data_IF_385663538372
#
_entry.id   IF_385663538372
#
_cell.length_a   1.000
_cell.length_b   1.000
_cell.length_c   1.000
_cell.angle_alpha   90.00
_cell.angle_beta   90.00
_cell.angle_gamma   90.00
#
_symmetry.space_group_name_H-M   'P 1'
#
loop_
_entity.id
_entity.type
_entity.pdbx_description
1 polymer ?
2 branched ?
3 water ?
#
# COMPACT_ATOMS: atom_id res chain seq x y z
N UNK A 14 9.32 -15.45 3.18
CA UNK A 14 9.46 -15.03 1.75
C UNK A 14 10.62 -14.05 1.56
N UNK A 15 11.40 -14.27 0.51
CA UNK A 15 12.53 -13.39 0.22
C UNK A 15 11.99 -12.02 -0.20
N UNK A 16 12.77 -10.96 0.04
CA UNK A 16 12.34 -9.61 -0.32
C UNK A 16 12.49 -9.35 -1.81
N UNK A 17 11.66 -8.46 -2.33
CA UNK A 17 11.76 -8.06 -3.72
C UNK A 17 12.73 -6.90 -3.62
N UNK A 18 13.89 -7.03 -4.26
CA UNK A 18 14.92 -5.99 -4.22
C UNK A 18 14.94 -5.14 -5.49
N UNK A 19 14.96 -3.82 -5.30
CA UNK A 19 14.98 -2.88 -6.42
C UNK A 19 13.96 -3.18 -7.51
N UNK A 20 12.70 -3.44 -7.12
CA UNK A 20 11.67 -3.73 -8.13
C UNK A 20 11.37 -2.46 -8.90
N UNK A 21 11.06 -2.60 -10.18
CA UNK A 21 10.72 -1.45 -11.00
C UNK A 21 9.26 -1.11 -10.71
N UNK A 22 8.86 0.13 -11.00
CA UNK A 22 7.47 0.55 -10.80
C UNK A 22 6.93 0.99 -12.16
N UNK A 23 5.69 0.61 -12.49
CA UNK A 23 4.76 -0.20 -11.69
C UNK A 23 5.26 -1.60 -11.36
N UNK A 24 4.71 -2.17 -10.29
CA UNK A 24 5.11 -3.49 -9.83
C UNK A 24 3.93 -4.30 -9.33
N UNK A 25 4.04 -5.61 -9.49
CA UNK A 25 3.03 -6.56 -9.03
C UNK A 25 3.80 -7.79 -8.62
N UNK A 26 3.57 -8.27 -7.41
CA UNK A 26 4.28 -9.45 -6.96
C UNK A 26 3.44 -10.29 -6.04
N UNK A 27 3.62 -11.61 -6.13
CA UNK A 27 2.88 -12.55 -5.30
C UNK A 27 3.35 -12.47 -3.86
N UNK A 28 2.41 -12.59 -2.94
CA UNK A 28 2.72 -12.60 -1.52
C UNK A 28 2.59 -14.08 -1.17
N UNK A 29 3.72 -14.76 -1.01
CA UNK A 29 3.69 -16.19 -0.72
C UNK A 29 2.92 -16.56 0.54
N UNK A 30 1.99 -17.50 0.38
CA UNK A 30 1.16 -17.94 1.49
C UNK A 30 -0.06 -17.06 1.69
N UNK A 31 -0.09 -15.92 1.00
CA UNK A 31 -1.20 -15.00 1.14
C UNK A 31 -1.06 -14.23 2.45
N UNK A 32 -1.85 -13.19 2.64
CA UNK A 32 -1.74 -12.44 3.89
C UNK A 32 -2.10 -13.37 5.03
N UNK A 33 -1.44 -13.19 6.16
CA UNK A 33 -1.70 -13.99 7.35
C UNK A 33 -1.57 -13.12 8.59
N UNK A 34 -2.28 -13.50 9.65
CA UNK A 34 -2.24 -12.74 10.89
C UNK A 34 -0.80 -12.64 11.39
N UNK A 35 -0.37 -11.43 11.71
CA UNK A 35 0.98 -11.23 12.20
C UNK A 35 2.01 -10.88 11.13
N UNK A 36 1.64 -11.03 9.87
CA UNK A 36 2.55 -10.71 8.78
C UNK A 36 2.77 -9.20 8.67
N UNK A 37 4.02 -8.79 8.55
CA UNK A 37 4.35 -7.38 8.41
C UNK A 37 5.06 -7.16 7.08
N UNK A 38 4.46 -6.34 6.22
CA UNK A 38 5.03 -6.04 4.92
C UNK A 38 5.65 -4.65 4.94
N UNK A 39 6.91 -4.57 4.54
CA UNK A 39 7.61 -3.29 4.51
C UNK A 39 7.83 -2.87 3.07
N UNK A 40 7.41 -1.65 2.76
CA UNK A 40 7.61 -1.10 1.44
C UNK A 40 8.53 0.10 1.58
N UNK A 41 9.74 0.00 1.05
CA UNK A 41 10.70 1.10 1.14
C UNK A 41 10.78 1.72 -0.25
N UNK A 42 10.51 3.02 -0.31
CA UNK A 42 10.55 3.71 -1.58
C UNK A 42 10.75 5.20 -1.42
N UNK A 43 10.73 5.90 -2.55
CA UNK A 43 10.93 7.33 -2.56
C UNK A 43 9.97 7.98 -3.55
N UNK A 44 9.27 9.01 -3.10
CA UNK A 44 8.35 9.71 -3.97
C UNK A 44 9.18 10.58 -4.90
N UNK A 45 9.00 10.40 -6.19
CA UNK A 45 9.76 11.15 -7.17
C UNK A 45 9.16 12.49 -7.54
N UNK A 46 9.98 13.33 -8.16
CA UNK A 46 9.56 14.64 -8.62
C UNK A 46 9.60 14.56 -10.14
N UNK A 47 8.50 14.94 -10.79
CA UNK A 47 8.39 14.93 -12.26
C UNK A 47 7.69 13.71 -12.86
N UNK A 48 7.17 12.84 -12.01
CA UNK A 48 6.43 11.69 -12.52
C UNK A 48 4.98 12.13 -12.52
N UNK A 49 4.24 11.70 -11.51
CA UNK A 49 2.85 12.08 -11.41
C UNK A 49 2.57 12.88 -10.16
N UNK A 50 1.38 12.71 -9.62
CA UNK A 50 0.97 13.43 -8.43
C UNK A 50 0.51 12.49 -7.33
N UNK A 51 0.48 11.19 -7.62
CA UNK A 51 0.04 10.21 -6.65
C UNK A 51 0.65 8.82 -6.90
N UNK A 52 0.65 8.00 -5.86
CA UNK A 52 1.13 6.63 -5.96
C UNK A 52 0.27 5.80 -5.04
N UNK A 53 0.33 4.48 -5.19
CA UNK A 53 -0.48 3.62 -4.36
C UNK A 53 0.14 2.26 -4.12
N UNK A 54 -0.27 1.64 -3.02
CA UNK A 54 0.16 0.30 -2.67
C UNK A 54 -1.14 -0.46 -2.54
N UNK A 55 -1.25 -1.59 -3.21
CA UNK A 55 -2.48 -2.37 -3.16
C UNK A 55 -2.30 -3.81 -2.72
N UNK A 56 -3.12 -4.23 -1.77
CA UNK A 56 -3.12 -5.60 -1.30
C UNK A 56 -4.35 -6.17 -2.00
N UNK A 57 -4.09 -6.96 -3.03
CA UNK A 57 -5.16 -7.51 -3.86
C UNK A 57 -5.14 -9.02 -4.08
N UNK A 58 -6.18 -9.49 -4.76
CA UNK A 58 -6.33 -10.90 -5.10
C UNK A 58 -6.06 -11.01 -6.59
N UNK A 59 -4.98 -11.70 -6.96
CA UNK A 59 -4.66 -11.83 -8.37
C UNK A 59 -3.97 -10.58 -8.90
N UNK A 60 -3.57 -10.60 -10.17
CA UNK A 60 -2.89 -9.45 -10.76
C UNK A 60 -3.80 -8.47 -11.50
N UNK A 61 -5.07 -8.84 -11.67
CA UNK A 61 -6.01 -7.98 -12.38
C UNK A 61 -6.21 -6.59 -11.78
N UNK A 62 -6.10 -6.49 -10.46
CA UNK A 62 -6.29 -5.20 -9.81
C UNK A 62 -7.76 -4.81 -9.74
N UNK A 63 -8.63 -5.79 -9.93
CA UNK A 63 -10.06 -5.56 -9.90
C UNK A 63 -10.62 -5.76 -8.49
N UNK A 64 -9.94 -6.59 -7.71
CA UNK A 64 -10.34 -6.86 -6.34
C UNK A 64 -9.19 -6.46 -5.42
N UNK A 65 -9.35 -5.32 -4.76
CA UNK A 65 -8.33 -4.80 -3.87
C UNK A 65 -8.86 -4.69 -2.44
N UNK A 66 -8.38 -5.56 -1.56
CA UNK A 66 -8.80 -5.54 -0.17
C UNK A 66 -8.38 -4.24 0.50
N UNK A 67 -7.17 -3.78 0.22
CA UNK A 67 -6.68 -2.55 0.82
C UNK A 67 -5.85 -1.73 -0.17
N UNK A 68 -6.37 -0.55 -0.49
CA UNK A 68 -5.77 0.42 -1.40
C UNK A 68 -5.27 1.62 -0.57
N UNK A 69 -3.95 1.81 -0.52
CA UNK A 69 -3.34 2.91 0.23
C UNK A 69 -2.81 3.88 -0.82
N UNK A 70 -3.49 5.01 -0.96
CA UNK A 70 -3.16 5.96 -2.02
C UNK A 70 -2.85 7.42 -1.65
N UNK A 71 -1.57 7.72 -1.36
CA UNK A 71 -1.15 9.08 -1.01
C UNK A 71 -1.32 9.97 -2.24
N UNK A 72 -1.91 11.14 -2.06
CA UNK A 72 -2.12 12.04 -3.18
C UNK A 72 -1.56 13.43 -2.94
N UNK A 73 -0.51 13.76 -3.68
CA UNK A 73 0.15 15.05 -3.57
C UNK A 73 -0.63 16.04 -4.43
N UNK A 74 -1.89 16.25 -4.05
CA UNK A 74 -2.81 17.12 -4.76
C UNK A 74 -3.72 17.84 -3.76
N UNK A 75 -4.19 19.03 -4.13
CA UNK A 75 -5.11 19.81 -3.28
C UNK A 75 -4.59 20.09 -1.88
N UNK A 76 -3.28 20.01 -1.67
CA UNK A 76 -2.75 20.25 -0.34
C UNK A 76 -2.12 19.01 0.26
N UNK A 77 -2.42 17.85 -0.32
CA UNK A 77 -1.84 16.61 0.17
C UNK A 77 -2.73 15.81 1.10
N UNK A 78 -3.04 14.58 0.71
CA UNK A 78 -3.88 13.72 1.52
C UNK A 78 -3.78 12.28 1.06
N UNK A 79 -4.15 11.36 1.94
CA UNK A 79 -4.08 9.94 1.62
C UNK A 79 -5.46 9.32 1.55
N UNK A 80 -5.67 8.49 0.54
CA UNK A 80 -6.94 7.81 0.39
C UNK A 80 -6.76 6.33 0.71
N UNK A 81 -7.68 5.78 1.50
CA UNK A 81 -7.68 4.36 1.85
C UNK A 81 -9.05 3.83 1.43
N UNK A 82 -9.08 2.71 0.73
CA UNK A 82 -10.37 2.19 0.30
C UNK A 82 -10.25 0.73 -0.10
N UNK A 83 -11.39 0.12 -0.39
CA UNK A 83 -11.42 -1.27 -0.81
C UNK A 83 -12.17 -1.34 -2.13
N UNK A 84 -11.76 -2.26 -2.99
CA UNK A 84 -12.40 -2.41 -4.29
C UNK A 84 -12.86 -3.85 -4.46
N UNK A 85 -14.16 -4.03 -4.68
CA UNK A 85 -14.73 -5.36 -4.85
C UNK A 85 -15.38 -5.50 -6.22
N UNK A 86 -14.84 -6.39 -7.03
CA UNK A 86 -15.37 -6.62 -8.37
C UNK A 86 -15.39 -5.32 -9.17
N UNK A 87 -14.35 -4.52 -9.01
CA UNK A 87 -14.26 -3.26 -9.73
C UNK A 87 -15.00 -2.10 -9.09
N UNK A 88 -15.67 -2.37 -7.97
CA UNK A 88 -16.43 -1.32 -7.29
C UNK A 88 -15.70 -0.77 -6.06
N UNK A 89 -15.45 0.54 -6.07
CA UNK A 89 -14.79 1.20 -4.95
C UNK A 89 -15.82 1.52 -3.87
N UNK A 90 -15.49 1.24 -2.62
CA UNK A 90 -16.41 1.53 -1.54
C UNK A 90 -16.24 2.96 -1.07
N UNK A 91 -16.69 3.29 0.16
CA UNK A 91 -16.55 4.66 0.68
C UNK A 91 -15.09 4.88 1.09
N UNK A 92 -14.52 6.00 0.66
CA UNK A 92 -13.12 6.28 0.97
C UNK A 92 -12.90 6.80 2.39
N UNK A 93 -11.71 6.53 2.91
CA UNK A 93 -11.30 7.02 4.21
C UNK A 93 -10.12 7.91 3.83
N UNK A 94 -10.15 9.17 4.26
CA UNK A 94 -9.07 10.08 3.90
C UNK A 94 -8.40 10.71 5.10
N UNK A 95 -7.10 10.94 4.99
CA UNK A 95 -6.36 11.60 6.05
C UNK A 95 -5.65 12.76 5.37
N UNK A 96 -5.75 13.95 5.96
CA UNK A 96 -5.17 15.15 5.37
C UNK A 96 -3.79 15.61 5.85
N UNK A 97 -3.11 14.80 6.64
CA UNK A 97 -1.78 15.18 7.10
C UNK A 97 -0.75 14.26 6.45
N UNK A 98 -0.30 14.65 5.27
CA UNK A 98 0.67 13.89 4.48
C UNK A 98 1.98 13.65 5.21
N UNK A 99 2.31 12.38 5.48
CA UNK A 99 3.56 12.03 6.17
C UNK A 99 4.69 11.71 5.18
N UNK A 100 4.46 11.98 3.90
CA UNK A 100 5.44 11.71 2.85
C UNK A 100 6.06 12.99 2.27
N UNK A 101 7.35 12.93 1.98
CA UNK A 101 8.04 14.07 1.39
C UNK A 101 8.86 13.56 0.21
N UNK A 102 8.69 14.20 -0.94
CA UNK A 102 9.38 13.79 -2.15
C UNK A 102 10.90 13.88 -2.05
N UNK A 103 11.58 12.89 -2.62
CA UNK A 103 13.03 12.86 -2.58
C UNK A 103 13.59 12.25 -1.31
N UNK A 104 12.71 11.90 -0.38
CA UNK A 104 13.12 11.32 0.90
C UNK A 104 12.66 9.86 0.98
N UNK A 105 13.59 8.91 1.18
CA UNK A 105 13.17 7.51 1.26
C UNK A 105 12.34 7.29 2.52
N UNK A 106 11.37 6.38 2.45
CA UNK A 106 10.53 6.10 3.61
C UNK A 106 10.29 4.60 3.79
N UNK A 107 9.89 4.23 5.00
CA UNK A 107 9.56 2.85 5.32
C UNK A 107 8.06 2.83 5.58
N UNK A 108 7.32 2.20 4.68
CA UNK A 108 5.87 2.10 4.81
C UNK A 108 5.61 0.69 5.31
N UNK A 109 5.21 0.57 6.57
CA UNK A 109 4.96 -0.73 7.17
C UNK A 109 3.50 -1.10 7.34
N UNK A 110 3.15 -2.26 6.81
CA UNK A 110 1.79 -2.77 6.89
C UNK A 110 1.78 -4.00 7.79
N UNK A 111 1.17 -3.87 8.96
CA UNK A 111 1.08 -4.98 9.90
C UNK A 111 -0.32 -5.58 9.79
N UNK A 112 -0.40 -6.85 9.43
CA UNK A 112 -1.69 -7.51 9.30
C UNK A 112 -2.12 -8.16 10.61
N UNK A 113 -3.28 -7.76 11.11
CA UNK A 113 -3.81 -8.33 12.35
C UNK A 113 -5.17 -8.94 12.03
N UNK A 114 -5.74 -9.65 12.99
CA UNK A 114 -7.03 -10.31 12.78
C UNK A 114 -8.16 -9.36 12.41
N UNK A 115 -8.14 -8.14 12.94
CA UNK A 115 -9.20 -7.18 12.66
C UNK A 115 -8.85 -6.02 11.73
N UNK A 116 -7.57 -5.73 11.56
CA UNK A 116 -7.20 -4.60 10.72
C UNK A 116 -5.76 -4.61 10.24
N UNK A 117 -5.45 -3.61 9.42
CA UNK A 117 -4.10 -3.38 8.92
C UNK A 117 -3.61 -2.23 9.81
N UNK A 118 -2.36 -2.28 10.26
CA UNK A 118 -1.78 -1.18 11.04
C UNK A 118 -0.76 -0.60 10.07
N UNK A 119 -0.89 0.68 9.74
CA UNK A 119 0.04 1.28 8.79
C UNK A 119 0.97 2.29 9.44
N UNK A 120 2.26 2.02 9.37
CA UNK A 120 3.24 2.93 9.94
C UNK A 120 4.15 3.51 8.87
N UNK A 121 4.49 4.79 9.04
CA UNK A 121 5.39 5.47 8.12
C UNK A 121 6.60 5.85 8.96
N UNK A 122 7.76 5.34 8.58
CA UNK A 122 8.99 5.60 9.31
C UNK A 122 8.82 5.33 10.81
N UNK A 123 8.19 4.21 11.14
CA UNK A 123 8.00 3.83 12.53
C UNK A 123 6.91 4.56 13.31
N UNK A 124 6.19 5.46 12.64
CA UNK A 124 5.12 6.20 13.29
C UNK A 124 3.75 5.76 12.76
N UNK A 125 2.88 5.29 13.66
CA UNK A 125 1.55 4.84 13.27
C UNK A 125 0.82 5.96 12.53
N UNK A 126 0.37 5.66 11.32
CA UNK A 126 -0.32 6.65 10.49
C UNK A 126 -1.82 6.39 10.38
N UNK A 127 -2.19 5.17 10.03
CA UNK A 127 -3.60 4.84 9.92
C UNK A 127 -3.91 3.41 10.32
N UNK A 128 -5.19 3.17 10.58
CA UNK A 128 -5.68 1.85 10.94
C UNK A 128 -6.84 1.60 9.98
N UNK A 129 -6.79 0.48 9.27
CA UNK A 129 -7.85 0.14 8.32
C UNK A 129 -8.41 -1.22 8.68
N UNK A 130 -9.66 -1.27 9.13
CA UNK A 130 -10.27 -2.54 9.48
C UNK A 130 -10.67 -3.28 8.22
N UNK A 131 -10.42 -4.59 8.21
CA UNK A 131 -10.72 -5.43 7.06
C UNK A 131 -12.18 -5.35 6.63
N UNK A 132 -12.38 -5.08 5.34
CA UNK A 132 -13.71 -5.00 4.78
C UNK A 132 -14.01 -6.34 4.12
N UNK A 133 -12.96 -7.05 3.74
CA UNK A 133 -13.07 -8.37 3.13
C UNK A 133 -12.02 -9.25 3.82
N UNK A 134 -12.23 -10.58 3.85
CA UNK A 134 -11.25 -11.46 4.50
C UNK A 134 -9.87 -11.26 3.89
N UNK A 135 -8.88 -10.98 4.74
CA UNK A 135 -7.53 -10.74 4.25
C UNK A 135 -6.85 -11.97 3.66
N UNK A 136 -7.37 -13.15 3.98
CA UNK A 136 -6.81 -14.40 3.45
C UNK A 136 -6.97 -14.45 1.93
N UNK A 137 -7.84 -13.60 1.40
CA UNK A 137 -8.08 -13.55 -0.04
C UNK A 137 -6.99 -12.79 -0.78
N UNK A 138 -6.11 -12.12 -0.03
CA UNK A 138 -5.03 -11.34 -0.62
C UNK A 138 -3.80 -12.20 -0.86
N UNK A 139 -3.29 -12.18 -2.08
CA UNK A 139 -2.09 -12.95 -2.42
C UNK A 139 -1.17 -12.13 -3.32
N UNK A 140 -1.53 -10.87 -3.52
CA UNK A 140 -0.74 -10.01 -4.38
C UNK A 140 -0.60 -8.59 -3.87
N UNK A 141 0.58 -8.01 -4.08
CA UNK A 141 0.82 -6.63 -3.69
C UNK A 141 1.26 -5.90 -4.96
N UNK A 142 0.71 -4.72 -5.20
CA UNK A 142 1.09 -3.97 -6.38
C UNK A 142 1.35 -2.53 -5.97
N UNK A 143 2.22 -1.88 -6.72
CA UNK A 143 2.58 -0.49 -6.45
C UNK A 143 2.68 0.25 -7.77
N UNK A 144 2.08 1.44 -7.83
CA UNK A 144 2.13 2.23 -9.06
C UNK A 144 2.03 3.72 -8.76
N UNK A 145 2.22 4.54 -9.79
CA UNK A 145 2.17 5.97 -9.59
C UNK A 145 3.56 6.58 -9.54
N UNK A 146 3.66 7.78 -8.99
CA UNK A 146 4.93 8.50 -8.91
C UNK A 146 5.77 8.09 -7.71
N UNK A 147 6.35 6.90 -7.78
CA UNK A 147 7.17 6.42 -6.69
C UNK A 147 8.24 5.48 -7.21
N UNK A 148 9.39 5.47 -6.54
CA UNK A 148 10.48 4.58 -6.92
C UNK A 148 10.65 3.62 -5.74
N UNK A 149 10.74 2.33 -6.02
CA UNK A 149 10.89 1.33 -4.97
C UNK A 149 12.33 0.88 -4.75
N UNK A 150 12.70 0.67 -3.49
CA UNK A 150 14.03 0.16 -3.18
C UNK A 150 13.86 -1.31 -2.78
N UNK A 151 12.75 -1.62 -2.11
CA UNK A 151 12.49 -3.00 -1.71
C UNK A 151 11.15 -3.20 -1.01
N UNK A 152 10.69 -4.45 -1.06
CA UNK A 152 9.46 -4.88 -0.41
C UNK A 152 9.84 -6.15 0.35
N UNK A 153 9.70 -6.12 1.68
CA UNK A 153 10.04 -7.27 2.52
C UNK A 153 8.82 -7.80 3.26
N UNK A 154 8.94 -9.02 3.77
CA UNK A 154 7.84 -9.69 4.45
C UNK A 154 8.19 -10.13 5.87
X LIG B 1 -14.55 10.36 -6.96
X LIG B 1 -13.60 10.23 -5.77
X LIG B 1 -12.19 9.92 -6.28
X LIG B 1 -12.23 8.67 -7.15
X LIG B 1 -13.24 8.89 -8.26
X LIG B 1 -13.31 7.67 -9.19
X LIG B 1 -14.39 11.67 -3.97
X LIG B 1 -14.27 13.03 -3.28
X LIG B 1 -14.54 9.14 -7.71
X LIG B 1 -11.31 9.71 -5.17
X LIG B 1 -10.92 8.42 -7.69
X LIG B 1 -13.74 6.53 -8.44
X LIG B 1 -15.19 10.82 -3.58
X LIG B 1 -13.58 11.49 -5.01
X LIG B 1 -14.12 11.44 -7.79
X LIG B 2 -10.58 7.03 -7.55
X LIG B 2 -9.28 6.77 -8.30
X LIG B 2 -8.83 5.32 -8.10
X LIG B 2 -8.77 5.01 -6.60
X LIG B 2 -10.10 5.35 -5.94
X LIG B 2 -10.02 5.07 -4.44
X LIG B 2 -9.45 7.03 -9.69
X LIG B 2 -7.53 5.16 -8.68
X LIG B 2 -7.73 5.78 -5.99
X LIG B 2 -10.42 6.73 -6.15
X LIG B 2 -11.27 5.41 -3.83
#
# INVERSE_FOLDING_TARGET
GSSGSSGMAFSGSQAPYLSPAVPFSGTIQGGLQDGLQITVNGTVLSSSGTRFAVNFQTGFSGNDIAFHFNPRFEDGGYVVCNTRQNGSWGPEERKTHMPFQKGMPFDLCFLVQSSDFKVMVNGILFVQYFHRVPFHRVDTISVNGSVQLSYISFSGPSSG
NDG C1 C2 C3 C4 C5 C6 C7 C8 O5 O3 O4 O6 O7 N2 O1
GAL C1 C2 C3 C4 C5 C6 O2 O3 O4 O5 O6
#
